data_IF_782431104991
#
_entry.id   IF_782431104991
#
_cell.length_a   1.000
_cell.length_b   1.000
_cell.length_c   1.000
_cell.angle_alpha   90.00
_cell.angle_beta   90.00
_cell.angle_gamma   90.00
#
_symmetry.space_group_name_H-M   'P 1'
#
loop_
_entity.id
_entity.type
_entity.pdbx_description
1 polymer ?
#
# COMPACT_ATOMS: atom_id res chain seq x y z
N UNK A 1 -16.81 15.10 10.58
CA UNK A 1 -14.81 15.35 10.46
C UNK A 1 -14.14 15.01 9.57
N UNK A 2 -13.43 15.38 8.79
CA UNK A 2 -12.96 14.53 7.62
C UNK A 2 -11.25 14.02 8.40
N UNK A 3 -11.14 13.05 8.70
CA UNK A 3 -9.66 12.20 9.11
C UNK A 3 -8.67 13.27 8.92
N UNK A 4 -7.81 13.74 9.61
CA UNK A 4 -6.76 14.25 8.78
C UNK A 4 -5.66 13.44 9.36
N UNK A 5 -5.95 11.99 9.59
CA UNK A 5 -4.46 11.51 9.22
C UNK A 5 -4.13 10.87 7.98
N UNK A 6 -2.50 11.27 7.77
CA UNK A 6 -2.11 10.51 6.84
C UNK A 6 -2.07 9.16 6.48
N UNK A 7 -2.96 9.36 4.99
CA UNK A 7 -3.29 8.06 4.76
C UNK A 7 -1.95 7.17 4.00
N UNK A 8 -1.68 5.65 4.40
CA UNK A 8 -0.10 5.13 3.79
C UNK A 8 -0.87 3.62 3.29
N UNK A 9 -0.61 3.50 2.14
CA UNK A 9 -0.95 2.23 1.33
C UNK A 9 0.46 1.29 1.63
N UNK A 10 0.32 0.00 2.09
CA UNK A 10 1.67 -1.25 1.98
C UNK A 10 0.97 -1.74 0.66
N UNK A 11 1.72 -2.47 0.22
CA UNK A 11 1.78 -3.83 -0.72
C UNK A 11 2.65 -4.61 0.75
N UNK A 12 2.66 -6.20 0.20
CA UNK A 12 3.18 -7.11 0.96
C UNK A 12 2.97 -7.32 2.55
N UNK A 13 1.63 -6.62 3.04
CA UNK A 13 1.64 -6.59 4.10
C UNK A 13 1.46 -7.75 4.99
N UNK A 14 2.05 -9.04 4.35
CA UNK A 14 2.42 -10.22 5.27
C UNK A 14 3.51 -10.31 5.60
N UNK A 15 4.59 -9.31 4.75
CA UNK A 15 6.22 -8.84 5.50
C UNK A 15 6.42 -9.06 6.67
N UNK A 16 7.80 -9.68 7.39
CA UNK A 16 7.84 -9.17 9.03
C UNK A 16 8.17 -8.06 8.67
N UNK A 17 8.69 -7.53 7.45
CA UNK A 17 9.34 -6.12 8.03
C UNK A 17 7.69 -4.86 7.74
N UNK A 18 6.86 -4.98 7.17
CA UNK A 18 5.71 -4.32 6.93
C UNK A 18 4.80 -4.28 8.19
N UNK A 19 4.85 -5.87 8.58
CA UNK A 19 4.29 -5.90 9.88
C UNK A 19 4.41 -5.01 11.43
N UNK A 20 5.66 -5.11 11.44
CA UNK A 20 6.45 -3.90 11.96
C UNK A 20 6.14 -2.53 11.82
N UNK A 21 6.55 -1.73 10.66
CA UNK A 21 6.25 -0.63 10.28
C UNK A 21 4.51 -0.18 10.22
N UNK A 22 3.81 -1.20 9.97
CA UNK A 22 2.39 -1.40 10.66
C UNK A 22 2.32 -0.48 11.69
N UNK A 23 2.78 -1.64 13.07
CA UNK A 23 2.58 -1.67 14.21
C UNK A 23 2.73 -0.28 14.97
N UNK A 24 3.91 0.31 14.37
CA UNK A 24 4.45 1.20 14.93
C UNK A 24 3.92 2.59 13.89
N UNK A 25 3.93 2.93 13.07
CA UNK A 25 3.03 4.14 12.57
C UNK A 25 1.42 3.74 13.32
N UNK A 26 1.26 2.86 13.13
CA UNK A 26 -0.57 3.16 14.26
C UNK A 26 -0.20 3.44 15.62
N UNK A 27 0.83 2.99 16.62
CA UNK A 27 0.95 3.75 17.48
C UNK A 27 1.34 5.15 18.21
N UNK A 28 1.89 5.93 16.79
CA UNK A 28 1.85 7.22 16.32
C UNK A 28 0.65 7.98 16.94
N UNK A 29 -0.48 6.96 16.28
CA UNK A 29 -1.88 7.78 15.86
C UNK A 29 -2.43 8.80 15.07
N UNK A 30 -1.61 8.75 14.41
CA UNK A 30 -1.18 10.03 13.27
C UNK A 30 -1.27 9.54 11.81
N UNK A 31 -1.06 8.38 11.68
CA UNK A 31 -2.14 7.89 10.06
C UNK A 31 -2.72 6.74 10.04
N UNK A 32 -3.40 6.73 9.17
CA UNK A 32 -4.65 5.65 8.46
C UNK A 32 -3.70 4.62 7.82
N UNK A 33 -3.28 3.18 7.99
CA UNK A 33 -3.10 2.30 7.19
C UNK A 33 -3.99 1.17 6.60
N UNK A 34 -3.25 1.73 5.47
CA UNK A 34 -3.88 0.39 4.66
C UNK A 34 -3.06 -0.85 4.11
N UNK A 35 -3.41 -1.84 4.28
CA UNK A 35 -2.18 -3.16 3.80
C UNK A 35 -3.03 -3.78 2.68
N UNK A 36 -2.21 -4.01 1.62
CA UNK A 36 -2.68 -4.90 0.76
C UNK A 36 -1.55 -6.17 0.74
N UNK A 37 -2.12 -6.96 0.31
CA UNK A 37 -1.00 -8.42 -0.21
C UNK A 37 -1.99 -9.53 -0.77
N UNK A 38 -1.12 -10.28 -1.52
CA UNK A 38 -1.38 -11.31 -1.95
C UNK A 38 -2.10 -12.87 -1.46
N UNK A 39 -1.84 -12.37 0.18
CA UNK A 39 -2.60 -13.93 0.68
C UNK A 39 -3.50 -13.49 1.66
N UNK A 40 -4.34 -14.30 1.92
CA UNK A 40 -5.69 -13.86 2.42
C UNK A 40 -5.99 -13.72 4.04
N UNK A 41 -4.56 -14.18 4.27
CA UNK A 41 -4.56 -14.35 5.91
C UNK A 41 -2.91 -13.42 6.04
N UNK A 42 -2.57 -12.71 5.19
CA UNK A 42 -1.47 -11.83 5.40
C UNK A 42 -1.54 -11.33 7.10
N UNK A 43 0.04 -11.27 7.93
CA UNK A 43 -0.23 -11.07 9.53
C UNK A 43 -0.29 -10.13 9.64
N UNK A 44 -0.28 -8.74 9.09
CA UNK A 44 -0.35 -6.99 8.75
C UNK A 44 -1.89 -7.00 8.76
N UNK A 45 -2.64 -7.86 8.10
CA UNK A 45 -4.21 -7.53 7.83
C UNK A 45 -4.79 -6.94 9.40
N UNK A 46 -4.71 -7.17 10.72
CA UNK A 46 -5.05 -7.10 11.28
C UNK A 46 -4.87 -6.38 12.18
N UNK A 47 -3.89 -5.31 12.08
CA UNK A 47 -3.33 -4.36 12.73
C UNK A 47 -3.18 -3.18 11.77
N UNK A 48 -3.83 -3.11 10.54
CA UNK A 48 -4.13 -1.80 9.40
C UNK A 48 -5.63 -1.49 9.97
N UNK A 49 -5.67 -0.10 9.22
CA UNK A 49 -7.03 0.03 9.79
C UNK A 49 -7.86 -0.40 8.01
N UNK A 50 -7.12 -0.71 7.20
CA UNK A 50 -8.18 -1.49 6.05
C UNK A 50 -7.18 -2.10 5.66
N UNK A 51 -7.84 -3.33 5.27
CA UNK A 51 -6.86 -4.49 4.48
C UNK A 51 -7.67 -4.61 3.00
N UNK A 52 -7.08 -5.29 2.03
CA UNK A 52 -7.07 -5.53 0.33
C UNK A 52 -6.53 -7.17 -0.05
N UNK A 53 -7.04 -7.77 0.07
CA UNK A 53 -6.64 -8.90 -1.49
C UNK A 53 -6.11 -8.80 -2.42
N UNK A 54 -5.13 -8.87 -2.79
CA UNK A 54 -4.82 -8.27 -4.39
C UNK A 54 -3.67 -9.31 -5.36
N UNK A 55 -4.39 -9.21 -6.56
CA UNK A 55 -3.20 -10.23 -7.56
C UNK A 55 -1.70 -10.39 -6.95
N UNK A 56 -0.82 -10.87 -7.00
CA UNK A 56 0.70 -11.24 -7.28
C UNK A 56 1.36 -10.30 -8.14
N UNK A 57 2.34 -9.75 -7.85
CA UNK A 57 2.67 -8.30 -8.78
C UNK A 57 3.02 -8.74 -9.91
N UNK A 58 3.57 -10.25 -9.94
CA UNK A 58 3.54 -10.45 -11.56
C UNK A 58 2.32 -10.98 -12.23
N UNK A 59 1.10 -10.65 -11.64
CA UNK A 59 -0.26 -11.03 -12.33
C UNK A 59 -0.59 -9.71 -13.21
N UNK A 60 -0.99 -10.03 -14.55
CA UNK A 60 -1.37 -8.96 -15.08
C UNK A 60 -2.49 -8.20 -14.58
N UNK A 61 -3.56 -8.40 -13.62
CA UNK A 61 -4.33 -7.67 -13.11
C UNK A 61 -3.95 -6.98 -12.07
N UNK A 62 -2.46 -6.98 -11.60
CA UNK A 62 -1.79 -6.34 -10.70
C UNK A 62 -2.45 -4.82 -10.73
N UNK A 63 -1.77 -4.41 -11.69
CA UNK A 63 -1.73 -3.08 -12.04
C UNK A 63 -3.03 -2.53 -11.87
N UNK A 64 -3.95 -3.01 -12.85
CA UNK A 64 -5.82 -3.02 -12.44
C UNK A 64 -6.32 -2.66 -11.09
N UNK A 65 -5.96 -4.12 -9.91
CA UNK A 65 -6.03 -3.94 -8.74
C UNK A 65 -5.69 -2.71 -7.82
N UNK A 66 -4.39 -2.37 -8.29
CA UNK A 66 -3.63 -0.83 -7.54
C UNK A 66 -4.53 0.03 -8.03
N UNK A 67 -4.37 0.69 -9.52
CA UNK A 67 -5.62 1.85 -9.73
C UNK A 67 -6.62 1.63 -9.04
N UNK A 68 -7.36 0.71 -8.80
CA UNK A 68 -8.57 0.86 -8.15
C UNK A 68 -8.32 1.09 -7.11
N UNK A 69 -7.58 0.41 -6.02
CA UNK A 69 -7.00 0.94 -4.76
C UNK A 69 -6.88 2.46 -4.67
N UNK A 70 -5.99 2.58 -5.74
CA UNK A 70 -5.32 4.26 -5.38
C UNK A 70 -6.31 5.39 -5.72
N UNK A 71 -7.04 5.21 -6.72
CA UNK A 71 -8.67 5.88 -7.04
C UNK A 71 -9.56 5.70 -5.84
N UNK A 72 -9.63 4.31 -5.11
CA UNK A 72 -10.92 4.75 -3.92
C UNK A 72 -9.76 5.16 -2.63
N UNK A 73 -8.68 5.06 -2.17
CA UNK A 73 -8.54 4.86 -1.21
C UNK A 73 -7.67 6.36 -0.82
N UNK A 74 -7.14 7.09 -2.18
CA UNK A 74 -6.49 8.42 -2.40
C UNK A 74 -5.56 9.01 -1.15
N UNK A 75 -4.56 7.93 -1.09
CA UNK A 75 -3.56 7.34 0.09
C UNK A 75 -2.23 8.34 -0.08
N UNK A 76 -1.68 9.32 0.63
CA UNK A 76 -0.68 10.36 0.56
C UNK A 76 0.84 9.54 -0.12
N UNK A 77 0.72 8.60 0.61
CA UNK A 77 2.31 7.63 0.37
C UNK A 77 1.50 6.07 -0.12
N UNK A 78 2.15 5.34 -0.99
CA UNK A 78 2.40 4.39 -1.51
C UNK A 78 3.87 3.73 -1.28
N UNK A 79 4.08 2.74 -0.88
CA UNK A 79 5.02 1.83 -0.41
C UNK A 79 5.10 0.03 -1.23
N UNK A 80 5.27 0.26 -1.85
CA UNK A 80 5.88 -1.07 -2.33
C UNK A 80 6.32 -1.67 -1.83
N UNK A 81 6.46 -3.34 -1.42
CA UNK A 81 7.91 -3.51 -0.60
C UNK A 81 7.87 -5.49 -1.28
N UNK A 82 7.20 -5.09 -2.32
CA UNK A 82 7.59 -6.77 -3.03
C UNK A 82 9.04 -5.98 -5.03
N UNK A 83 9.52 -6.87 -4.86
CA UNK A 83 10.51 -6.15 -5.42
C UNK A 83 10.19 -5.63 -7.76
N UNK A 84 8.85 -7.10 -7.72
CA UNK A 84 8.58 -6.92 -8.69
C UNK A 84 6.98 -5.74 -9.21
N UNK A 85 6.72 -5.37 -7.76
CA UNK A 85 5.46 -4.38 -8.05
C UNK A 85 6.14 -2.87 -8.12
N UNK A 86 7.27 -2.82 -7.37
CA UNK A 86 8.23 -1.31 -7.29
C UNK A 86 7.87 -0.49 -8.53
N UNK A 87 7.93 -0.98 -9.85
CA UNK A 87 8.63 -0.96 -11.56
C UNK A 87 6.74 -0.29 -11.96
N UNK A 88 5.86 -0.78 -11.13
CA UNK A 88 4.54 -0.91 -11.91
C UNK A 88 3.77 -0.10 -10.95
N UNK A 89 3.87 -0.06 -9.88
CA UNK A 89 3.37 0.89 -8.75
C UNK A 89 4.28 2.71 -9.09
N UNK A 90 5.61 2.92 -9.39
CA UNK A 90 6.35 3.87 -9.83
C UNK A 90 5.73 4.31 -11.56
N UNK A 91 5.65 3.61 -12.41
CA UNK A 91 4.38 4.26 -13.57
C UNK A 91 3.08 4.40 -13.33
N UNK A 92 2.20 3.51 -12.57
CA UNK A 92 1.24 3.88 -12.61
C UNK A 92 0.97 5.23 -11.31
N UNK A 93 1.85 5.80 -10.53
CA UNK A 93 1.44 7.00 -9.72
C UNK A 93 2.01 7.94 -10.63
N UNK A 94 3.48 7.85 -11.61
CA UNK A 94 3.69 8.78 -12.08
C UNK A 94 2.84 9.36 -13.46
N UNK A 95 1.97 8.23 -13.72
CA UNK A 95 1.32 8.34 -14.74
C UNK A 95 -0.24 8.36 -14.39
N UNK A 96 -1.32 8.42 -13.81
CA UNK A 96 -2.29 8.85 -13.10
C UNK A 96 -2.74 9.33 -11.73
N UNK A 97 -1.34 9.37 -10.92
CA UNK A 97 -1.72 9.60 -9.24
C UNK A 97 -0.61 11.15 -8.55
N UNK A 98 -0.37 12.01 -9.53
CA UNK A 98 0.89 12.91 -9.16
C UNK A 98 1.02 13.24 -8.16
N UNK A 99 -0.43 13.52 -7.18
CA UNK A 99 -0.20 13.98 -5.77
C UNK A 99 0.13 12.91 -4.75
N UNK A 100 0.36 11.67 -5.05
CA UNK A 100 0.81 10.16 -3.93
C UNK A 100 2.24 10.29 -3.99
N UNK A 101 2.96 9.84 -3.73
CA UNK A 101 4.22 9.60 -2.88
C UNK A 101 4.95 8.35 -3.20
N UNK A 102 5.52 7.90 -4.04
CA UNK A 102 5.78 6.41 -4.08
C UNK A 102 7.13 6.08 -2.95
N UNK A 103 7.67 5.61 -2.20
CA UNK A 103 7.96 5.54 -1.09
C UNK A 103 9.02 3.99 -1.63
N UNK A 104 9.39 3.72 -2.49
CA UNK A 104 10.42 2.98 -2.51
C UNK A 104 11.64 3.55 -3.75
N UNK A 105 13.00 2.71 -3.83
CA UNK A 105 13.97 3.16 -4.77
C UNK A 105 13.12 3.65 -6.25
N UNK A 106 13.67 4.54 -7.07
CA UNK A 106 13.15 4.78 -8.12
C UNK A 106 14.44 4.14 -8.98
N UNK A 107 14.11 3.86 -10.48
CA UNK A 107 14.39 3.04 -11.30
C UNK A 107 15.50 3.79 -12.48
#
# INVERSE_FOLDING_TARGET
MSDQRIRILFTGGGGAGTIEVIRALKATGRYYVIAADAGEHSAGFPLADKKYVIPWGIDPAFAAAMRAMLAREQPHFVVPLVDEEIPIVHRLVTEEFPTVKVVAPSL
#
